data_IF_146981132582
#
_entry.id   IF_146981132582
#
_cell.length_a   1.000
_cell.length_b   1.000
_cell.length_c   1.000
_cell.angle_alpha   90.00
_cell.angle_beta   90.00
_cell.angle_gamma   90.00
#
_symmetry.space_group_name_H-M   'P 1'
#
loop_
_entity.id
_entity.type
_entity.pdbx_description
1 polymer ?
#
# COMPACT_ATOMS: atom_id res chain seq x y z
N UNK A 1 43.68 4.32 -0.73
CA UNK A 1 43.60 4.71 0.38
C UNK A 1 44.70 3.88 1.19
N UNK A 2 45.72 4.63 0.86
CA UNK A 2 47.42 3.42 1.41
C UNK A 2 48.18 3.82 2.97
N UNK A 3 48.47 3.18 3.60
CA UNK A 3 49.18 3.41 4.19
C UNK A 3 49.92 2.33 5.11
N UNK A 4 51.11 1.58 4.70
CA UNK A 4 52.40 1.71 4.76
C UNK A 4 52.57 1.76 6.44
N UNK A 5 53.13 0.99 6.92
CA UNK A 5 54.87 0.62 7.11
C UNK A 5 55.45 1.54 8.61
N UNK A 6 55.61 0.65 9.49
CA UNK A 6 56.71 1.46 10.67
C UNK A 6 57.74 0.09 10.83
N UNK A 7 58.90 0.24 10.83
CA UNK A 7 59.82 -0.65 11.33
C UNK A 7 60.37 -0.86 12.51
N UNK A 8 60.85 -1.21 13.32
CA UNK A 8 62.22 -1.59 14.07
C UNK A 8 62.15 -3.46 14.32
N UNK A 9 63.08 -4.01 14.51
CA UNK A 9 64.71 -3.63 14.63
C UNK A 9 65.01 -4.18 16.52
N UNK A 10 66.48 -4.67 15.78
CA UNK A 10 67.38 -5.03 17.25
C UNK A 10 66.62 -6.42 17.91
N UNK A 11 67.47 -7.50 18.17
CA UNK A 11 68.62 -7.51 18.17
C UNK A 11 69.15 -9.22 18.22
N UNK A 12 70.11 -9.31 17.35
CA UNK A 12 70.73 -11.02 17.14
C UNK A 12 72.36 -10.86 18.34
N UNK A 13 71.94 -11.79 19.22
CA UNK A 13 73.61 -11.74 20.00
C UNK A 13 73.67 -13.80 20.30
N UNK A 14 74.62 -13.97 19.96
CA UNK A 14 75.27 -15.14 20.53
C UNK A 14 74.75 -16.71 20.88
N UNK A 15 74.96 -17.31 20.00
CA UNK A 15 75.07 -18.87 20.41
C UNK A 15 76.43 -19.14 20.90
N UNK A 16 76.21 -19.49 22.67
CA UNK A 16 77.52 -19.79 22.71
C UNK A 16 78.06 -21.57 22.66
N UNK A 17 79.51 -21.38 22.81
CA UNK A 17 80.15 -22.49 21.88
C UNK A 17 80.12 -24.06 22.60
N UNK A 18 80.25 -25.09 21.88
CA UNK A 18 80.39 -26.24 22.21
C UNK A 18 82.05 -26.33 22.56
N UNK A 19 82.54 -26.57 23.62
CA UNK A 19 83.68 -27.09 23.93
C UNK A 19 84.51 -28.22 24.88
N UNK A 20 84.53 -29.50 24.38
CA UNK A 20 85.33 -30.27 24.88
C UNK A 20 85.12 -30.89 26.58
N UNK A 21 85.10 -31.87 26.64
CA UNK A 21 85.10 -32.69 28.16
C UNK A 21 86.11 -32.83 29.19
N UNK A 22 85.52 -32.70 30.13
CA UNK A 22 86.68 -33.19 31.51
C UNK A 22 85.59 -34.41 32.00
N UNK A 23 86.36 -35.25 32.20
CA UNK A 23 85.80 -36.64 33.14
C UNK A 23 85.39 -36.38 34.52
N UNK A 24 84.19 -36.51 34.80
CA UNK A 24 83.56 -36.69 36.04
C UNK A 24 84.75 -37.71 37.06
N UNK A 25 85.64 -37.05 37.78
CA UNK A 25 86.56 -37.75 38.40
C UNK A 25 85.73 -38.44 39.95
N UNK A 26 84.89 -39.12 39.75
CA UNK A 26 84.23 -40.42 40.71
C UNK A 26 85.18 -41.18 41.92
N UNK A 27 85.73 -40.45 42.56
CA UNK A 27 85.64 -41.62 43.76
C UNK A 27 86.35 -42.85 43.33
N UNK A 28 87.49 -42.95 43.34
CA UNK A 28 88.44 -44.04 44.30
C UNK A 28 88.46 -44.10 45.88
N UNK A 29 88.94 -44.78 46.50
CA UNK A 29 89.21 -45.20 47.95
C UNK A 29 88.37 -45.16 48.93
N UNK A 30 87.19 -46.24 48.46
CA UNK A 30 86.24 -46.82 50.28
C UNK A 30 87.57 -47.98 50.45
N UNK A 31 88.45 -47.37 51.27
CA UNK A 31 89.53 -48.55 51.58
C UNK A 31 90.43 -48.05 52.95
N UNK A 32 89.27 -47.74 53.69
CA UNK A 32 89.49 -47.84 55.14
C UNK A 32 90.36 -48.89 55.61
N UNK A 33 91.60 -48.84 55.35
CA UNK A 33 92.01 -50.25 56.23
C UNK A 33 92.06 -50.25 57.36
N UNK A 34 91.71 -50.72 58.65
CA UNK A 34 92.08 -51.38 59.73
C UNK A 34 93.41 -51.35 60.27
N UNK A 35 94.08 -49.95 60.76
CA UNK A 35 95.24 -49.88 60.77
C UNK A 35 95.44 -50.19 62.53
N UNK A 36 95.34 -51.16 63.00
CA UNK A 36 95.46 -51.17 64.65
C UNK A 36 96.04 -50.58 65.24
N UNK A 37 95.89 -49.53 66.08
CA UNK A 37 96.72 -48.73 67.42
C UNK A 37 97.20 -49.18 67.77
N UNK A 38 98.88 -49.73 68.36
CA UNK A 38 99.59 -50.56 68.90
C UNK A 38 100.58 -49.58 68.98
N UNK A 39 100.65 -48.58 70.76
CA UNK A 39 101.57 -48.86 71.44
C UNK A 39 103.30 -48.32 70.88
N UNK A 40 103.19 -47.09 70.67
CA UNK A 40 104.53 -46.37 70.38
C UNK A 40 104.71 -45.87 71.72
N UNK A 41 104.84 -46.19 73.13
CA UNK A 41 105.42 -46.01 74.32
C UNK A 41 106.55 -45.58 74.24
N UNK A 42 107.18 -44.48 75.05
CA UNK A 42 108.34 -43.47 75.71
C UNK A 42 109.65 -44.20 75.09
N UNK A 43 110.29 -43.41 73.96
CA UNK A 43 111.56 -43.42 73.58
C UNK A 43 112.08 -41.98 73.71
N UNK A 44 112.46 -41.41 75.06
CA UNK A 44 112.18 -39.58 74.88
C UNK A 44 113.96 -39.30 75.30
N UNK A 45 114.26 -38.33 74.46
CA UNK A 45 115.26 -37.31 74.03
C UNK A 45 116.96 -37.83 74.06
N UNK A 46 117.07 -37.03 72.77
CA UNK A 46 117.80 -35.53 73.44
C UNK A 46 118.69 -34.96 71.76
N UNK A 47 118.76 -33.98 71.47
CA UNK A 47 119.80 -32.96 71.43
C UNK A 47 120.21 -32.84 70.26
N UNK A 48 119.33 -31.96 69.27
CA UNK A 48 120.12 -31.15 68.40
C UNK A 48 119.41 -29.87 68.49
N UNK A 49 119.91 -29.21 69.30
CA UNK A 49 119.03 -27.38 69.99
C UNK A 49 120.04 -26.13 69.37
N UNK A 50 119.86 -25.89 68.26
CA UNK A 50 119.93 -24.86 67.49
C UNK A 50 118.89 -23.73 67.82
N UNK A 51 119.68 -22.21 67.92
CA UNK A 51 118.27 -21.41 67.93
C UNK A 51 117.38 -21.00 66.60
N UNK A 52 118.37 -21.47 65.35
CA UNK A 52 117.71 -21.59 63.99
C UNK A 52 117.10 -22.27 63.87
N UNK A 53 116.93 -23.96 64.44
CA UNK A 53 116.23 -25.10 64.12
C UNK A 53 114.65 -24.77 64.86
N UNK A 54 115.04 -24.05 66.04
CA UNK A 54 113.68 -23.57 67.10
C UNK A 54 113.06 -22.83 65.91
N UNK A 55 113.25 -21.51 65.28
CA UNK A 55 112.83 -20.61 64.28
C UNK A 55 112.12 -21.43 63.45
N UNK A 56 112.94 -22.21 62.20
CA UNK A 56 112.05 -22.85 61.55
C UNK A 56 110.82 -24.02 61.97
N UNK A 57 111.07 -24.55 63.33
CA UNK A 57 110.11 -25.23 63.40
C UNK A 57 108.87 -24.56 64.13
N UNK A 58 108.81 -23.16 64.33
CA UNK A 58 107.97 -22.41 64.76
C UNK A 58 107.44 -21.77 63.33
N UNK A 59 108.32 -21.29 62.62
CA UNK A 59 107.83 -20.99 61.29
C UNK A 59 106.84 -21.82 60.57
N UNK A 60 107.18 -23.60 60.42
CA UNK A 60 106.81 -23.85 59.75
C UNK A 60 104.69 -24.66 60.67
N UNK A 61 105.34 -24.47 61.84
CA UNK A 61 104.08 -24.56 62.46
C UNK A 61 102.97 -23.30 62.31
N UNK A 62 103.64 -22.00 62.23
CA UNK A 62 102.54 -21.45 62.20
C UNK A 62 102.09 -21.22 60.22
N UNK A 63 102.96 -21.70 59.29
CA UNK A 63 102.69 -22.25 58.22
C UNK A 63 101.94 -23.57 58.30
N UNK A 64 101.37 -24.26 58.83
CA UNK A 64 100.71 -25.06 58.80
C UNK A 64 99.07 -25.12 59.72
N UNK A 65 99.33 -23.82 60.58
CA UNK A 65 97.79 -23.82 61.17
C UNK A 65 97.43 -22.01 60.17
N UNK A 66 98.09 -21.63 59.41
CA UNK A 66 97.22 -20.66 58.52
C UNK A 66 96.70 -21.68 57.58
N UNK A 67 97.84 -22.72 57.05
CA UNK A 67 96.72 -23.31 55.68
C UNK A 67 95.87 -24.00 56.34
N UNK A 68 95.73 -24.77 57.40
CA UNK A 68 94.27 -25.80 58.21
C UNK A 68 93.46 -24.30 58.15
N UNK A 69 93.69 -23.15 58.82
CA UNK A 69 92.87 -21.92 58.54
C UNK A 69 92.12 -21.82 57.33
N UNK A 70 92.87 -21.03 56.15
CA UNK A 70 92.30 -21.07 55.03
C UNK A 70 91.89 -22.38 54.18
N UNK A 71 92.09 -23.41 54.80
CA UNK A 71 91.13 -24.81 54.27
C UNK A 71 90.32 -24.52 55.03
N UNK A 72 89.43 -24.44 55.89
CA UNK A 72 88.53 -24.05 56.79
C UNK A 72 87.54 -22.60 56.24
N UNK A 73 88.29 -21.30 55.68
CA UNK A 73 87.64 -20.30 55.59
C UNK A 73 87.43 -20.58 54.31
N UNK A 74 88.34 -21.40 53.42
CA UNK A 74 87.59 -22.22 52.07
C UNK A 74 85.84 -23.33 52.12
N UNK A 75 86.47 -24.20 52.65
CA UNK A 75 85.18 -25.05 53.30
C UNK A 75 84.15 -23.79 53.62
N UNK A 76 84.26 -23.27 54.71
CA UNK A 76 82.62 -22.26 54.87
C UNK A 76 82.64 -21.03 53.85
N UNK A 77 83.52 -20.67 52.93
CA UNK A 77 82.69 -19.88 51.66
C UNK A 77 82.47 -20.98 50.56
N UNK A 78 82.79 -22.06 50.41
CA UNK A 78 82.01 -22.96 49.52
C UNK A 78 80.49 -23.46 49.80
N UNK A 79 80.28 -23.99 50.84
CA UNK A 79 78.79 -24.09 51.74
C UNK A 79 78.27 -22.63 51.83
N UNK A 80 78.68 -21.44 52.38
CA UNK A 80 77.85 -20.51 51.96
C UNK A 80 77.41 -19.87 50.30
N UNK A 81 78.60 -19.96 49.42
CA UNK A 81 77.87 -20.14 48.15
C UNK A 81 76.78 -21.33 47.44
N UNK A 82 77.02 -22.63 48.32
CA UNK A 82 76.00 -23.39 47.72
C UNK A 82 74.83 -23.06 48.44
N UNK A 83 75.03 -22.47 49.59
CA UNK A 83 73.07 -21.81 50.08
C UNK A 83 72.55 -21.16 49.54
N UNK A 84 73.34 -19.66 48.89
CA UNK A 84 73.26 -19.03 48.06
C UNK A 84 72.83 -19.19 46.18
N UNK A 85 73.59 -20.61 45.87
CA UNK A 85 72.84 -21.06 44.71
C UNK A 85 71.51 -22.01 44.79
N UNK A 86 71.33 -22.42 46.36
CA UNK A 86 69.70 -22.47 45.97
C UNK A 86 69.29 -21.65 46.51
N UNK A 87 69.41 -20.62 47.10
CA UNK A 87 68.27 -19.81 47.25
C UNK A 87 67.95 -19.21 46.17
N UNK A 88 69.17 -18.88 44.83
CA UNK A 88 69.06 -17.98 43.81
C UNK A 88 68.11 -19.11 42.85
N UNK A 89 68.59 -20.47 42.90
CA UNK A 89 67.25 -21.33 42.27
C UNK A 89 66.30 -21.50 42.59
N UNK A 90 65.78 -21.45 44.26
CA UNK A 90 64.75 -20.83 44.43
C UNK A 90 63.48 -19.89 44.18
N UNK A 91 64.20 -18.91 44.23
CA UNK A 91 63.77 -17.14 43.77
C UNK A 91 63.27 -17.31 42.26
N UNK A 92 64.42 -17.91 41.51
CA UNK A 92 64.23 -18.03 40.34
C UNK A 92 62.82 -18.89 39.53
N UNK A 93 62.74 -19.92 40.08
CA UNK A 93 61.85 -21.16 40.78
C UNK A 93 60.36 -20.46 40.62
N UNK A 94 60.16 -19.60 41.79
CA UNK A 94 59.41 -18.74 42.42
C UNK A 94 58.54 -17.72 41.30
N UNK A 95 59.29 -17.53 40.72
CA UNK A 95 59.41 -16.31 39.79
C UNK A 95 59.01 -16.49 37.90
N UNK A 96 59.52 -17.96 38.05
CA UNK A 96 58.80 -18.77 36.36
C UNK A 96 57.27 -19.23 37.09
N UNK A 97 57.31 -19.70 38.52
CA UNK A 97 55.52 -20.17 38.78
C UNK A 97 55.04 -19.04 38.66
N UNK A 98 55.56 -17.64 39.39
CA UNK A 98 54.22 -16.86 39.02
C UNK A 98 53.84 -16.22 37.50
N UNK A 99 55.03 -16.40 36.97
CA UNK A 99 54.81 -15.73 35.53
C UNK A 99 53.62 -16.64 34.39
N UNK A 100 53.97 -18.46 34.75
CA UNK A 100 52.78 -19.01 34.18
C UNK A 100 51.70 -19.12 35.27
N UNK A 101 51.22 -18.87 36.47
CA UNK A 101 50.05 -18.24 36.53
C UNK A 101 49.61 -17.39 35.93
N UNK A 102 49.94 -15.86 35.68
CA UNK A 102 49.60 -14.43 35.19
C UNK A 102 49.51 -15.24 33.93
N UNK A 103 50.49 -15.51 32.81
CA UNK A 103 50.31 -16.26 31.70
C UNK A 103 48.50 -16.93 32.03
N UNK A 104 48.43 -17.88 32.17
CA UNK A 104 47.02 -18.86 32.74
C UNK A 104 46.12 -17.67 33.05
N UNK A 105 46.08 -16.85 33.98
CA UNK A 105 45.20 -15.90 34.37
C UNK A 105 44.68 -14.93 33.06
N UNK A 106 45.62 -14.82 32.18
CA UNK A 106 45.34 -13.47 31.04
C UNK A 106 44.78 -14.37 29.93
N UNK A 107 45.37 -15.74 29.98
CA UNK A 107 44.27 -16.67 28.99
C UNK A 107 43.41 -17.11 29.05
N UNK A 108 42.85 -17.40 30.29
CA UNK A 108 41.40 -17.42 30.75
C UNK A 108 40.81 -16.19 30.14
N UNK A 109 41.05 -15.37 31.12
CA UNK A 109 40.38 -13.64 30.69
C UNK A 109 40.48 -13.00 29.33
N UNK A 110 41.33 -13.48 28.54
CA UNK A 110 40.57 -13.64 26.98
C UNK A 110 39.93 -14.30 26.62
N UNK A 111 39.58 -15.95 26.65
CA UNK A 111 38.65 -16.77 26.77
C UNK A 111 37.59 -16.10 27.22
N UNK A 112 37.11 -15.70 28.27
CA UNK A 112 35.87 -15.41 28.91
C UNK A 112 35.58 -14.06 28.32
N UNK A 113 36.74 -13.11 27.78
CA UNK A 113 36.23 -11.66 26.69
C UNK A 113 35.57 -12.15 25.31
N UNK A 114 36.25 -13.26 24.77
CA UNK A 114 35.31 -13.92 23.76
C UNK A 114 34.05 -14.42 23.93
N UNK A 115 33.96 -15.01 24.95
CA UNK A 115 32.81 -16.15 25.29
C UNK A 115 31.41 -14.53 25.72
N UNK A 116 31.47 -13.97 26.42
CA UNK A 116 30.93 -12.70 26.48
C UNK A 116 30.81 -11.81 25.20
N UNK A 117 32.15 -11.52 24.58
CA UNK A 117 31.55 -11.26 23.00
C UNK A 117 30.47 -11.84 22.24
N UNK A 118 30.66 -13.06 22.09
CA UNK A 118 29.91 -13.82 21.69
C UNK A 118 28.85 -13.88 22.26
N UNK A 119 28.28 -13.98 23.06
CA UNK A 119 26.65 -13.69 23.81
C UNK A 119 26.52 -12.63 24.00
N UNK A 120 26.87 -11.30 23.91
CA UNK A 120 26.76 -10.03 23.18
C UNK A 120 26.27 -9.82 21.57
N UNK A 121 27.09 -10.54 20.53
CA UNK A 121 26.52 -10.19 19.54
C UNK A 121 25.17 -11.27 19.43
N UNK A 122 25.27 -12.41 20.06
CA UNK A 122 24.03 -13.17 19.87
C UNK A 122 22.69 -12.34 20.60
N UNK A 123 22.62 -11.53 22.03
CA UNK A 123 21.93 -11.02 22.00
C UNK A 123 21.39 -9.77 21.18
N UNK A 124 22.43 -9.34 20.63
CA UNK A 124 22.47 -8.21 19.85
C UNK A 124 21.57 -8.32 18.54
N UNK A 125 21.81 -9.73 17.76
CA UNK A 125 21.00 -10.38 16.75
C UNK A 125 19.61 -10.49 17.33
N UNK A 126 19.48 -10.92 18.53
CA UNK A 126 18.20 -11.49 18.79
C UNK A 126 17.47 -9.44 19.20
N UNK A 127 17.67 -8.64 19.66
CA UNK A 127 17.14 -7.68 20.01
C UNK A 127 16.75 -7.09 18.38
N UNK A 128 17.66 -6.83 17.40
CA UNK A 128 17.21 -6.53 16.06
C UNK A 128 16.10 -7.86 15.51
N UNK A 129 16.11 -8.79 15.66
CA UNK A 129 14.96 -9.92 15.23
C UNK A 129 13.66 -9.40 15.93
N UNK A 130 13.64 -8.41 17.25
CA UNK A 130 12.38 -8.45 17.99
C UNK A 130 12.09 -6.76 17.80
N UNK A 131 12.91 -5.77 17.40
CA UNK A 131 12.65 -5.18 16.84
C UNK A 131 12.14 -4.94 15.38
N UNK A 132 12.43 -5.85 14.86
CA UNK A 132 12.03 -6.06 12.93
C UNK A 132 10.46 -6.55 13.28
N UNK A 133 10.55 -7.85 14.46
CA UNK A 133 8.71 -8.13 14.42
C UNK A 133 7.68 -6.96 15.36
N UNK A 134 8.07 -5.69 16.08
CA UNK A 134 7.60 -5.14 16.64
C UNK A 134 7.10 -4.01 15.61
N UNK A 135 8.31 -4.36 14.57
CA UNK A 135 7.57 -2.94 13.85
C UNK A 135 7.16 -3.41 12.65
N UNK A 136 6.94 -4.77 12.13
CA UNK A 136 5.91 -5.86 11.67
C UNK A 136 4.16 -5.47 12.14
N UNK A 137 4.29 -5.55 13.58
CA UNK A 137 3.07 -5.57 14.18
C UNK A 137 2.75 -4.02 14.44
N UNK A 138 3.46 -3.23 14.59
CA UNK A 138 3.06 -1.60 14.47
C UNK A 138 2.43 -1.50 12.79
N UNK A 139 3.09 -1.75 12.27
CA UNK A 139 2.46 -1.20 10.67
C UNK A 139 1.31 -2.01 10.38
N UNK A 140 0.98 -3.67 10.76
CA UNK A 140 -0.06 -4.39 10.63
C UNK A 140 -1.52 -3.48 11.96
N UNK A 141 -1.00 -3.32 12.84
CA UNK A 141 -1.81 -2.44 13.69
C UNK A 141 -2.50 -1.36 12.96
N UNK A 142 -1.24 -0.63 12.55
CA UNK A 142 -1.74 0.99 11.96
C UNK A 142 -2.65 0.39 10.43
N UNK A 143 -2.46 -0.49 9.72
CA UNK A 143 -3.20 -0.87 8.68
C UNK A 143 -4.82 -1.17 9.19
N UNK A 144 -4.68 -2.28 10.14
CA UNK A 144 -6.16 -2.40 10.75
C UNK A 144 -7.16 -1.08 10.78
N UNK A 145 -6.34 -0.35 11.67
CA UNK A 145 -6.97 1.03 12.25
C UNK A 145 -7.10 2.17 11.36
N UNK A 146 -6.23 2.01 10.24
CA UNK A 146 -7.10 2.77 8.82
C UNK A 146 -8.43 2.22 8.38
N UNK A 147 -8.17 0.76 8.28
CA UNK A 147 -9.83 -0.34 7.79
C UNK A 147 -10.78 0.14 8.32
N UNK A 148 -10.54 -0.27 9.66
CA UNK A 148 -11.88 0.36 10.59
C UNK A 148 -12.16 1.74 10.43
N UNK A 149 -11.49 2.69 10.51
CA UNK A 149 -11.81 4.17 10.01
C UNK A 149 -12.22 4.19 8.52
N UNK A 150 -11.85 3.31 7.77
CA UNK A 150 -12.21 3.79 6.85
C UNK A 150 -14.35 2.69 6.27
N UNK A 151 -13.99 1.86 7.18
CA UNK A 151 -15.01 1.22 7.39
C UNK A 151 -16.41 2.20 7.96
N UNK A 152 -15.77 2.94 9.76
CA UNK A 152 -16.75 3.53 9.71
C UNK A 152 -17.00 4.90 8.75
N UNK A 153 -16.43 5.33 8.35
CA UNK A 153 -16.67 6.73 7.59
C UNK A 153 -17.77 6.40 6.29
N UNK A 154 -17.59 4.54 5.77
CA UNK A 154 -18.44 4.52 4.56
C UNK A 154 -19.91 4.22 5.38
N UNK A 155 -19.84 3.54 6.72
CA UNK A 155 -21.12 3.90 7.50
C UNK A 155 -21.62 5.04 7.57
N UNK A 156 -21.28 6.02 7.92
CA UNK A 156 -21.18 7.49 8.31
C UNK A 156 -21.64 8.11 7.32
N UNK A 157 -21.36 7.67 6.05
CA UNK A 157 -21.37 7.82 4.37
C UNK A 157 -23.39 7.82 4.09
N UNK A 158 -23.29 5.79 4.28
CA UNK A 158 -24.53 5.54 4.21
C UNK A 158 -25.55 5.79 4.42
N UNK A 159 -25.37 5.74 5.66
CA UNK A 159 -26.33 6.29 7.16
C UNK A 159 -27.07 7.92 6.87
N UNK A 160 -25.98 8.68 6.20
CA UNK A 160 -26.10 9.75 5.88
C UNK A 160 -26.92 10.13 4.62
N UNK A 161 -26.77 9.28 3.54
CA UNK A 161 -27.59 8.89 2.50
C UNK A 161 -29.12 8.28 2.33
N UNK A 162 -29.17 7.22 3.29
CA UNK A 162 -30.34 6.89 4.30
C UNK A 162 -31.20 7.99 4.42
N UNK A 163 -30.76 8.51 5.13
CA UNK A 163 -31.58 9.76 6.11
C UNK A 163 -31.93 10.87 4.79
N UNK A 164 -31.09 11.14 4.07
CA UNK A 164 -31.88 11.95 2.77
C UNK A 164 -32.29 11.79 1.62
N UNK A 165 -32.43 10.04 1.86
CA UNK A 165 -33.46 9.45 0.92
C UNK A 165 -35.08 9.47 1.66
N UNK A 166 -34.66 9.24 3.29
CA UNK A 166 -36.00 9.39 3.55
C UNK A 166 -36.27 11.03 4.03
N UNK A 167 -35.49 12.23 3.72
CA UNK A 167 -36.24 12.88 3.89
C UNK A 167 -37.00 13.12 2.70
N UNK A 168 -36.40 12.81 1.53
CA UNK A 168 -36.88 12.73 0.04
C UNK A 168 -38.17 12.22 0.04
N UNK A 169 -38.49 11.02 0.81
CA UNK A 169 -39.22 10.29 0.53
C UNK A 169 -40.54 11.04 1.24
N UNK A 170 -39.90 11.45 2.69
CA UNK A 170 -41.43 12.39 3.25
C UNK A 170 -41.91 13.42 2.56
N UNK A 171 -40.86 14.17 1.96
CA UNK A 171 -41.50 15.27 1.55
C UNK A 171 -42.37 14.98 0.38
N UNK A 172 -42.23 13.90 -0.62
CA UNK A 172 -43.27 12.98 -1.83
C UNK A 172 -44.37 12.91 -1.26
N UNK A 173 -44.25 11.93 0.27
CA UNK A 173 -45.67 11.96 1.13
C UNK A 173 -46.14 12.94 1.73
N UNK A 174 -45.80 14.16 1.85
CA UNK A 174 -46.97 15.10 1.95
C UNK A 174 -47.23 16.11 1.06
N UNK A 175 -46.02 16.30 -0.62
CA UNK A 175 -46.94 16.21 -1.47
C UNK A 175 -48.22 15.64 -2.02
N UNK A 176 -48.24 14.31 -1.75
CA UNK A 176 -49.25 13.59 -2.13
C UNK A 176 -50.46 13.73 -1.60
N UNK A 177 -50.49 13.63 0.25
CA UNK A 177 -51.33 14.13 1.14
C UNK A 177 -51.74 15.52 0.45
N UNK A 178 -51.09 16.49 0.37
CA UNK A 178 -51.79 17.75 -0.19
C UNK A 178 -52.83 17.27 -1.61
N UNK A 179 -52.33 16.49 -2.22
CA UNK A 179 -53.12 16.62 -3.73
C UNK A 179 -54.17 15.19 -3.93
N UNK A 180 -54.08 14.52 -2.32
CA UNK A 180 -55.15 13.82 -2.09
C UNK A 180 -56.17 15.02 -1.90
N UNK A 181 -55.92 15.47 -0.82
CA UNK A 181 -56.81 16.59 -0.38
C UNK A 181 -57.10 17.57 -1.79
N UNK A 182 -56.42 17.72 -2.45
CA UNK A 182 -57.34 18.79 -3.64
C UNK A 182 -58.22 17.76 -4.44
N UNK A 183 -57.06 16.71 -4.99
CA UNK A 183 -58.86 15.09 -5.47
C UNK A 183 -59.88 15.49 -4.33
N UNK A 184 -59.81 15.02 -3.20
CA UNK A 184 -61.27 15.46 -2.18
C UNK A 184 -61.97 16.14 -2.64
N UNK A 185 -61.72 17.40 -2.73
CA UNK A 185 -62.37 19.18 -2.95
C UNK A 185 -62.87 19.35 -3.75
N UNK A 186 -62.20 18.65 -5.56
CA UNK A 186 -62.56 18.60 -6.59
C UNK A 186 -63.63 17.41 -7.11
N UNK A 187 -63.86 16.26 -6.36
CA UNK A 187 -65.22 15.49 -5.99
C UNK A 187 -65.61 16.17 -5.34
N UNK A 188 -66.20 16.35 -4.12
CA UNK A 188 -67.14 17.13 -3.74
C UNK A 188 -67.87 18.61 -4.15
N UNK A 189 -66.84 19.13 -5.93
CA UNK A 189 -66.82 19.98 -6.55
C UNK A 189 -68.36 19.56 -7.82
N UNK A 190 -67.25 18.99 -8.14
CA UNK A 190 -67.73 18.12 -9.33
C UNK A 190 -69.01 17.41 -8.39
N UNK A 191 -69.47 16.40 -7.99
CA UNK A 191 -70.80 15.71 -7.29
C UNK A 191 -71.69 17.15 -7.09
N UNK A 192 -71.36 18.16 -6.82
CA UNK A 192 -72.23 18.94 -6.63
C UNK A 192 -72.96 19.81 -7.25
N UNK A 193 -71.57 19.89 -8.58
CA UNK A 193 -72.17 20.49 -9.64
C UNK A 193 -73.06 19.33 -10.95
N UNK A 194 -72.63 17.87 -10.60
CA UNK A 194 -73.59 17.07 -11.38
C UNK A 194 -75.14 16.63 -10.72
N UNK A 195 -74.94 17.15 -9.34
CA UNK A 195 -76.82 17.28 -8.66
C UNK A 195 -77.25 18.79 -9.23
N UNK A 196 -76.73 19.74 -9.80
CA UNK A 196 -76.92 20.78 -10.14
C UNK A 196 -77.47 20.46 -11.82
N UNK A 197 -76.60 19.85 -12.22
CA UNK A 197 -77.13 19.63 -13.41
C UNK A 197 -78.63 18.95 -13.48
N UNK A 198 -78.79 17.94 -13.15
CA UNK A 198 -79.49 16.66 -12.97
C UNK A 198 -81.03 17.62 -12.68
N UNK A 199 -80.78 18.38 -11.69
CA UNK A 199 -82.24 19.35 -11.25
C UNK A 199 -82.29 20.24 -12.41
N UNK A 200 -81.53 20.75 -13.26
CA UNK A 200 -81.97 21.62 -14.43
C UNK A 200 -82.31 20.21 -15.77
N UNK A 201 -81.56 19.58 -15.38
CA UNK A 201 -82.31 18.36 -16.85
C UNK A 201 -83.66 18.11 -16.28
N UNK A 202 -84.10 17.98 -14.87
CA UNK A 202 -85.50 17.39 -14.61
C UNK A 202 -86.74 18.55 -15.06
N UNK A 203 -86.09 20.22 -14.60
CA UNK A 203 -86.91 20.84 -14.83
C UNK A 203 -86.60 20.80 -16.52
N UNK A 204 -85.78 21.16 -17.14
CA UNK A 204 -85.88 21.20 -18.94
C UNK A 204 -87.04 19.97 -19.41
N UNK A 205 -87.11 18.69 -18.42
CA UNK A 205 -88.02 17.93 -19.29
C UNK A 205 -89.35 18.18 -19.02
N UNK A 206 -89.82 19.28 -18.01
CA UNK A 206 -90.93 19.59 -17.83
C UNK A 206 -91.59 20.84 -18.17
N UNK A 207 -90.67 21.48 -18.36
CA UNK A 207 -90.84 22.98 -19.46
C UNK A 207 -90.68 22.44 -21.16
N UNK A 208 -90.18 21.34 -21.31
CA UNK A 208 -90.67 20.58 -22.78
C UNK A 208 -91.61 19.79 -22.69
N UNK A 209 -92.28 19.37 -21.99
CA UNK A 209 -93.55 18.94 -21.52
C UNK A 209 -94.95 20.31 -21.28
N UNK A 210 -94.41 20.88 -20.79
CA UNK A 210 -95.53 22.34 -21.01
C UNK A 210 -95.80 22.82 -22.12
N UNK A 211 -94.26 22.86 -22.73
CA UNK A 211 -94.06 23.37 -24.61
C UNK A 211 -94.92 22.94 -25.32
N UNK A 212 -94.96 20.96 -25.24
CA UNK A 212 -95.66 20.41 -25.67
C UNK A 212 -97.41 20.60 -25.37
N UNK A 213 -97.59 20.49 -24.38
CA UNK A 213 -98.77 20.81 -23.80
C UNK A 213 -99.62 21.91 -24.88
N UNK A 214 -98.99 22.75 -24.67
CA UNK A 214 -98.94 23.89 -25.74
C UNK A 214 -99.29 24.21 -26.75
N UNK A 215 -98.50 23.93 -27.41
CA UNK A 215 -98.15 23.33 -28.93
C UNK A 215 -99.46 22.09 -29.54
N UNK A 216 -100.04 21.23 -28.54
CA UNK A 216 -101.18 20.32 -29.07
C UNK A 216 -102.11 21.51 -28.80
N UNK A 217 -102.49 21.86 -27.82
CA UNK A 217 -103.48 22.77 -27.76
C UNK A 217 -103.51 23.88 -28.60
N UNK A 218 -102.34 24.36 -28.98
CA UNK A 218 -102.51 25.52 -30.11
C UNK A 218 -103.17 24.42 -31.45
N UNK A 219 -102.43 23.42 -31.61
CA UNK A 219 -103.06 23.03 -32.60
C UNK A 219 -104.87 22.16 -32.86
N UNK A 220 -105.11 21.90 -31.36
CA UNK A 220 -106.49 21.72 -31.27
C UNK A 220 -107.49 23.10 -31.54
N UNK A 221 -106.83 24.25 -31.39
CA UNK A 221 -107.48 25.52 -31.85
C UNK A 221 -107.54 26.05 -32.85
N UNK A 222 -106.66 25.68 -33.77
CA UNK A 222 -106.26 25.55 -35.03
C UNK A 222 -106.92 24.69 -35.87
N UNK A 223 -107.47 23.40 -35.82
CA UNK A 223 -108.09 22.40 -36.03
C UNK A 223 -109.13 23.02 -36.27
N UNK A 224 -109.98 23.32 -34.73
CA UNK A 224 -111.22 24.36 -34.37
C UNK A 224 -111.66 25.43 -35.19
N UNK A 225 -110.34 26.23 -35.25
CA UNK A 225 -110.29 27.77 -36.55
C UNK A 225 -110.59 27.23 -37.61
N UNK A 226 -109.82 26.00 -38.28
CA UNK A 226 -110.23 25.35 -39.51
C UNK A 226 -111.19 24.66 -40.11
N UNK A 227 -112.15 24.02 -38.99
CA UNK A 227 -113.57 23.09 -38.88
C UNK A 227 -114.55 24.33 -39.47
N UNK A 228 -114.39 25.46 -38.19
CA UNK A 228 -115.27 26.59 -37.90
C UNK A 228 -115.24 26.82 -39.73
N UNK A 229 -113.92 27.91 -39.76
CA UNK A 229 -113.70 28.32 -41.51
C UNK A 229 -114.56 27.55 -42.43
N UNK A 230 -114.17 26.17 -42.90
CA UNK A 230 -115.04 25.22 -43.70
C UNK A 230 -116.55 25.09 -43.44
N UNK A 231 -117.16 25.64 -42.31
CA UNK A 231 -118.10 25.18 -42.12
C UNK A 231 -119.13 26.60 -42.13
N UNK A 232 -118.17 27.98 -41.97
CA UNK A 232 -118.58 29.07 -42.43
C UNK A 232 -118.66 29.28 -43.99
N UNK A 233 -117.35 28.69 -44.63
CA UNK A 233 -117.49 28.78 -45.99
C UNK A 233 -118.55 27.67 -46.78
N UNK A 234 -118.65 26.85 -46.19
CA UNK A 234 -120.24 25.96 -46.63
C UNK A 234 -121.30 26.77 -46.50
N UNK A 235 -121.59 27.88 -46.05
CA UNK A 235 -122.70 28.63 -46.25
C UNK A 235 -122.34 30.16 -46.99
N UNK A 236 -121.67 30.28 -48.05
CA UNK A 236 -121.30 31.85 -48.69
C UNK A 236 -120.91 31.25 -50.39
N UNK A 237 -121.25 31.99 -51.21
CA UNK A 237 -121.03 31.62 -52.00
C UNK A 237 -119.85 32.29 -53.07
N UNK A 238 -118.90 32.31 -54.03
CA UNK A 238 -117.90 32.68 -54.35
C UNK A 238 -118.10 34.03 -55.26
N UNK A 239 -117.20 34.99 -55.18
CA UNK A 239 -117.11 36.10 -56.73
C UNK A 239 -115.80 36.58 -57.10
N UNK A 240 -115.29 36.22 -58.25
CA UNK A 240 -114.06 36.74 -58.41
C UNK A 240 -113.73 38.37 -58.94
N UNK A 241 -113.14 38.85 -59.44
CA UNK A 241 -112.63 40.21 -59.81
C UNK A 241 -110.98 40.64 -60.21
N UNK A 242 -111.16 41.65 -61.11
CA UNK A 242 -109.71 41.88 -61.76
C UNK A 242 -110.17 43.47 -62.12
N UNK A 243 -108.67 44.30 -62.29
CA UNK A 243 -107.84 44.28 -62.77
C UNK A 243 -106.96 45.26 -62.76
N UNK A 244 -105.59 45.03 -63.28
CA UNK A 244 -104.69 46.69 -63.45
C UNK A 244 -104.48 47.27 -62.55
N UNK A 245 -103.24 47.37 -62.76
CA UNK A 245 -102.31 48.64 -62.68
C UNK A 245 -102.66 49.91 -62.58
N UNK A 246 -101.81 51.33 -62.08
CA UNK A 246 -100.62 51.58 -61.97
C UNK A 246 -100.21 52.60 -61.19
N UNK A 247 -98.76 52.81 -61.00
CA UNK A 247 -98.39 54.31 -60.46
C UNK A 247 -98.28 54.49 -58.72
N UNK A 248 -98.02 55.23 -57.95
CA UNK A 248 -96.33 55.39 -57.88
C UNK A 248 -96.09 56.21 -56.29
N UNK A 249 -95.23 56.88 -55.74
CA UNK A 249 -93.77 57.55 -55.53
C UNK A 249 -93.07 57.53 -54.56
N UNK A 250 -92.11 56.60 -54.13
CA UNK A 250 -90.92 56.76 -52.98
C UNK A 250 -91.70 56.32 -51.36
N UNK A 251 -90.80 55.96 -50.74
CA UNK A 251 -89.43 56.47 -50.37
C UNK A 251 -88.44 55.29 -49.83
N UNK A 252 -87.06 55.66 -50.16
CA UNK A 252 -86.35 54.08 -49.56
C UNK A 252 -85.99 53.64 -48.18
N UNK A 253 -85.51 52.58 -48.21
CA UNK A 253 -84.35 52.29 -48.57
C UNK A 253 -84.06 50.62 -48.78
N UNK A 254 -83.69 49.97 -49.63
CA UNK A 254 -82.10 49.22 -50.27
C UNK A 254 -81.42 48.27 -48.73
N UNK A 255 -80.45 47.22 -48.85
CA UNK A 255 -80.76 46.48 -50.57
C UNK A 255 -80.75 44.61 -50.25
N UNK A 256 -80.97 44.07 -50.25
CA UNK A 256 -80.37 42.51 -51.38
C UNK A 256 -79.27 42.02 -50.79
N UNK A 257 -79.50 40.17 -50.61
CA UNK A 257 -78.62 39.17 -50.89
C UNK A 257 -78.08 39.11 -51.73
N UNK A 258 -76.88 37.94 -51.53
CA UNK A 258 -76.32 36.81 -50.98
C UNK A 258 -74.64 36.96 -50.95
N UNK A 259 -74.30 36.04 -51.09
CA UNK A 259 -73.73 35.40 -49.67
C UNK A 259 -71.60 35.02 -49.88
N UNK A 260 -71.38 34.07 -48.93
CA UNK A 260 -69.57 33.33 -49.36
C UNK A 260 -68.60 34.51 -48.06
N UNK A 261 -68.55 33.51 -47.09
CA UNK A 261 -66.79 33.21 -46.40
C UNK A 261 -66.05 33.92 -46.67
N UNK A 262 -65.30 33.37 -44.90
CA UNK A 262 -64.03 33.78 -45.14
C UNK A 262 -63.54 35.22 -43.42
N UNK A 263 -62.63 34.48 -43.19
CA UNK A 263 -61.56 35.38 -42.45
C UNK A 263 -61.62 36.34 -41.34
N UNK A 264 -60.94 35.96 -40.04
CA UNK A 264 -61.22 37.08 -39.10
C UNK A 264 -59.68 37.65 -38.67
N UNK A 265 -59.49 38.82 -38.38
CA UNK A 265 -58.72 39.36 -37.48
C UNK A 265 -59.33 40.91 -37.10
N UNK A 266 -58.41 41.45 -35.87
CA UNK A 266 -58.42 42.57 -35.17
C UNK A 266 -58.21 44.03 -35.75
N UNK A 267 -58.79 44.49 -35.25
CA UNK A 267 -57.79 46.28 -35.37
C UNK A 267 -57.73 46.65 -33.79
N UNK A 268 -57.20 47.96 -33.93
CA UNK A 268 -56.55 47.85 -32.39
C UNK A 268 -55.86 49.65 -32.31
N UNK A 269 -55.23 49.97 -31.38
CA UNK A 269 -54.89 51.01 -30.93
C UNK A 269 -55.84 52.29 -30.70
N UNK A 270 -55.55 53.58 -30.23
CA UNK A 270 -53.69 54.04 -29.47
C UNK A 270 -53.17 53.68 -27.90
N UNK A 271 -52.40 53.79 -26.97
CA UNK A 271 -51.21 54.36 -27.44
C UNK A 271 -50.92 54.77 -25.82
N UNK A 272 -50.38 54.32 -24.95
CA UNK A 272 -49.24 55.39 -23.69
C UNK A 272 -48.58 54.33 -23.51
N UNK A 273 -47.15 54.18 -23.88
CA UNK A 273 -46.03 54.13 -23.76
C UNK A 273 -45.58 54.40 -22.29
N UNK A 274 -44.01 54.45 -21.77
CA UNK A 274 -43.06 53.77 -22.13
C UNK A 274 -41.92 53.29 -21.02
N UNK A 275 -41.02 52.17 -22.32
CA UNK A 275 -39.58 51.43 -21.47
C UNK A 275 -39.72 50.15 -21.14
N UNK A 276 -38.79 49.36 -21.69
CA UNK A 276 -37.65 49.11 -22.45
C UNK A 276 -36.97 48.42 -21.23
N UNK A 277 -36.18 47.55 -21.49
CA UNK A 277 -35.77 46.65 -22.85
C UNK A 277 -35.95 45.16 -22.71
N UNK A 278 -36.05 44.33 -23.94
CA UNK A 278 -35.08 44.00 -24.83
C UNK A 278 -34.15 43.26 -24.63
N UNK A 279 -33.84 41.78 -25.83
CA UNK A 279 -34.78 41.39 -26.62
C UNK A 279 -34.54 40.11 -26.71
N UNK A 280 -35.12 39.25 -27.93
CA UNK A 280 -35.85 38.29 -27.98
C UNK A 280 -34.67 37.58 -29.14
N UNK A 281 -33.86 36.84 -29.26
CA UNK A 281 -33.37 35.56 -29.96
C UNK A 281 -32.43 34.70 -29.66
N UNK A 282 -32.21 33.47 -29.54
CA UNK A 282 -33.13 32.85 -31.01
C UNK A 282 -32.91 31.27 -30.78
N UNK A 283 -33.70 30.77 -31.95
CA UNK A 283 -34.11 29.11 -31.31
C UNK A 283 -33.10 28.15 -32.31
N UNK A 284 -32.03 29.30 -33.28
CA UNK A 284 -31.43 28.39 -33.58
C UNK A 284 -29.49 27.32 -32.80
N UNK A 285 -29.85 28.08 -31.43
CA UNK A 285 -28.69 27.87 -30.78
C UNK A 285 -28.74 25.81 -30.53
N UNK A 286 -29.25 25.27 -30.72
CA UNK A 286 -29.68 24.11 -30.42
C UNK A 286 -28.95 22.85 -31.22
N UNK A 287 -29.16 23.69 -32.48
CA UNK A 287 -27.95 22.53 -33.63
C UNK A 287 -26.46 23.25 -33.46
N UNK A 288 -25.99 24.15 -33.30
CA UNK A 288 -24.60 24.79 -33.57
C UNK A 288 -23.93 24.23 -32.64
N UNK A 289 -24.04 23.73 -31.60
CA UNK A 289 -23.37 22.66 -30.20
C UNK A 289 -23.01 21.57 -30.17
N UNK A 290 -23.93 20.85 -31.23
CA UNK A 290 -23.50 19.10 -31.64
C UNK A 290 -22.56 19.42 -33.29
N UNK A 291 -22.95 20.56 -33.63
CA UNK A 291 -21.85 20.20 -34.74
C UNK A 291 -20.63 21.17 -34.29
N UNK A 292 -20.47 21.70 -32.89
CA UNK A 292 -19.12 21.89 -32.39
C UNK A 292 -17.96 21.16 -32.12
N UNK A 293 -18.95 20.02 -31.75
CA UNK A 293 -18.31 18.76 -30.73
C UNK A 293 -17.95 17.84 -31.67
N UNK A 294 -18.11 18.36 -32.72
CA UNK A 294 -17.73 17.09 -34.26
C UNK A 294 -16.61 17.60 -35.31
N UNK A 295 -15.91 18.96 -34.96
CA UNK A 295 -15.45 18.92 -35.43
C UNK A 295 -13.15 19.38 -35.38
N UNK A 296 -13.20 18.39 -34.44
CA UNK A 296 -11.68 18.27 -33.81
C UNK A 296 -10.66 16.57 -34.52
N UNK A 297 -11.54 16.04 -34.85
CA UNK A 297 -10.59 14.72 -35.86
C UNK A 297 -11.13 14.68 -37.37
N UNK A 298 -10.18 15.07 -38.16
CA UNK A 298 -10.41 14.73 -39.18
C UNK A 298 -8.17 14.25 -39.75
N UNK A 299 -8.31 13.57 -40.11
CA UNK A 299 -6.79 12.48 -40.49
C UNK A 299 -6.00 12.67 -40.93
N UNK A 300 -4.88 13.50 -40.60
CA UNK A 300 -3.45 13.63 -41.32
C UNK A 300 -2.61 12.43 -41.65
N UNK A 301 -2.71 11.59 -42.91
CA UNK A 301 -1.95 10.47 -42.96
C UNK A 301 -0.70 11.04 -42.97
N UNK A 302 0.46 10.21 -43.05
CA UNK A 302 1.78 10.21 -43.23
C UNK A 302 2.19 8.64 -43.64
N UNK A 303 2.77 8.02 -44.17
CA UNK A 303 3.28 6.90 -44.42
C UNK A 303 5.04 6.86 -44.11
N UNK A 304 5.62 6.24 -43.74
CA UNK A 304 6.77 4.80 -44.48
C UNK A 304 7.26 3.91 -43.68
N UNK A 305 7.79 2.89 -44.37
CA UNK A 305 7.57 1.62 -43.24
C UNK A 305 9.24 1.16 -43.20
N UNK A 306 8.89 -0.35 -42.97
CA UNK A 306 10.16 -1.12 -42.53
C UNK A 306 10.36 -1.56 -41.17
N UNK A 307 10.58 -2.59 -40.67
CA UNK A 307 10.69 -4.10 -41.80
C UNK A 307 9.89 -5.88 -40.98
N UNK A 308 10.23 -6.07 -41.49
CA UNK A 308 9.44 -8.23 -41.08
C UNK A 308 10.19 -8.59 -40.51
N UNK A 309 9.33 -9.43 -39.31
CA UNK A 309 8.70 -10.56 -38.89
C UNK A 309 8.19 -11.13 -38.30
N UNK A 310 7.49 -12.30 -38.95
CA UNK A 310 6.41 -13.41 -38.38
C UNK A 310 7.45 -14.57 -38.78
N UNK A 311 7.12 -15.70 -38.34
CA UNK A 311 5.66 -15.94 -37.39
C UNK A 311 6.31 -16.79 -35.97
N UNK A 312 5.52 -17.12 -34.95
CA UNK A 312 4.23 -18.14 -35.08
C UNK A 312 3.73 -18.65 -33.90
N UNK A 313 2.34 -19.20 -33.79
CA UNK A 313 1.87 -19.52 -32.39
C UNK A 313 1.98 -20.77 -32.55
N UNK A 314 1.86 -21.31 -31.48
CA UNK A 314 1.57 -22.76 -30.61
C UNK A 314 1.09 -22.59 -29.41
N UNK A 315 0.17 -23.85 -28.91
CA UNK A 315 -1.20 -23.60 -28.01
C UNK A 315 -0.87 -24.62 -27.11
N UNK A 316 -0.86 -23.88 -25.86
CA UNK A 316 -1.63 -24.37 -24.18
C UNK A 316 -0.64 -25.50 -24.14
N UNK A 317 -0.72 -25.84 -22.78
CA UNK A 317 -2.21 -26.24 -21.92
C UNK A 317 -2.39 -25.52 -20.48
N UNK A 318 -3.41 -25.62 -20.40
CA UNK A 318 -4.09 -25.23 -19.22
C UNK A 318 -4.09 -26.68 -18.11
N UNK A 319 -3.34 -26.64 -16.86
CA UNK A 319 -3.45 -27.66 -15.71
C UNK A 319 -3.99 -26.74 -14.62
N UNK A 320 -5.39 -27.46 -14.09
CA UNK A 320 -6.10 -27.56 -12.86
C UNK A 320 -4.94 -28.21 -11.78
N UNK A 321 -5.75 -27.86 -10.74
CA UNK A 321 -5.04 -28.82 -9.32
C UNK A 321 -4.87 -29.54 -9.34
N UNK A 322 -3.51 -30.25 -8.78
CA UNK A 322 -3.58 -31.16 -7.99
C UNK A 322 -2.52 -31.32 -7.27
N UNK A 323 -3.20 -32.55 -6.06
CA UNK A 323 -3.09 -31.76 -4.24
C UNK A 323 -1.54 -32.92 -4.65
N UNK A 324 -0.23 -32.06 -3.57
CA UNK A 324 0.63 -32.93 -3.25
C UNK A 324 1.13 -32.52 -1.99
N UNK A 325 1.62 -33.97 -1.09
CA UNK A 325 1.91 -33.58 0.05
C UNK A 325 2.98 -33.22 0.50
N UNK A 326 3.47 -32.00 1.68
CA UNK A 326 4.52 -31.85 1.99
C UNK A 326 4.66 -32.23 3.48
N UNK A 327 5.85 -33.08 2.84
CA UNK A 327 6.42 -33.73 3.79
C UNK A 327 7.75 -33.04 4.15
N UNK A 328 7.93 -32.38 5.17
CA UNK A 328 8.80 -31.44 5.99
C UNK A 328 10.23 -31.78 5.74
N UNK A 329 10.84 -30.89 4.81
CA UNK A 329 12.35 -30.58 4.62
C UNK A 329 13.11 -29.77 5.72
N UNK A 330 13.55 -30.50 6.62
CA UNK A 330 14.58 -29.62 7.53
C UNK A 330 16.11 -29.34 6.17
N UNK A 331 16.01 -28.52 6.18
CA UNK A 331 17.81 -28.10 5.39
C UNK A 331 17.98 -26.85 5.67
N UNK A 332 19.24 -26.06 6.73
CA UNK A 332 19.41 -25.03 7.52
C UNK A 332 20.13 -25.21 6.23
N UNK A 333 19.90 -24.26 4.98
CA UNK A 333 20.21 -23.40 4.21
C UNK A 333 20.09 -21.66 3.82
N UNK A 334 21.15 -20.92 4.09
CA UNK A 334 20.86 -19.33 4.52
C UNK A 334 20.42 -18.94 2.89
N UNK A 335 19.02 -18.87 2.69
CA UNK A 335 18.45 -18.80 1.99
C UNK A 335 18.66 -17.29 1.48
N UNK A 336 19.55 -16.99 0.18
CA UNK A 336 20.23 -15.50 0.19
C UNK A 336 19.00 -14.81 -0.44
N UNK A 337 19.64 -13.54 -0.02
CA UNK A 337 19.17 -12.22 -0.59
C UNK A 337 18.63 -12.23 -1.83
N UNK A 338 19.83 -12.42 -2.85
CA UNK A 338 20.00 -12.79 -4.31
C UNK A 338 18.38 -13.84 -4.34
N UNK A 339 17.79 -14.68 -3.97
CA UNK A 339 16.99 -15.72 -4.23
C UNK A 339 15.66 -15.49 -3.98
N UNK A 340 15.76 -14.80 -2.52
CA UNK A 340 13.86 -13.74 -2.53
C UNK A 340 13.79 -12.99 -3.34
N UNK A 341 14.91 -11.86 -3.89
CA UNK A 341 14.73 -10.60 -4.63
C UNK A 341 14.49 -11.18 -6.14
N UNK A 342 15.14 -12.16 -6.76
CA UNK A 342 14.84 -12.80 -7.90
C UNK A 342 13.24 -13.65 -7.70
N UNK A 343 12.53 -14.16 -6.58
CA UNK A 343 11.23 -14.64 -6.32
C UNK A 343 10.68 -13.64 -7.19
N UNK A 344 10.88 -12.79 -6.28
CA UNK A 344 9.69 -11.24 -6.33
C UNK A 344 9.54 -10.81 -7.83
N UNK A 345 11.52 -10.73 -8.41
CA UNK A 345 11.46 -10.25 -9.59
C UNK A 345 10.48 -10.82 -10.51
N UNK A 346 10.71 -12.43 -10.39
CA UNK A 346 9.73 -13.17 -11.41
C UNK A 346 8.23 -13.13 -11.21
N UNK A 347 7.85 -12.76 -10.13
CA UNK A 347 6.23 -12.61 -9.34
C UNK A 347 5.80 -11.28 -10.40
N UNK A 348 6.67 -10.37 -9.78
CA UNK A 348 6.24 -8.92 -10.76
C UNK A 348 6.58 -8.78 -12.26
N UNK A 349 7.33 -9.82 -12.90
CA UNK A 349 7.51 -10.34 -14.51
C UNK A 349 6.09 -10.77 -14.79
N UNK A 350 5.41 -11.63 -14.30
CA UNK A 350 4.18 -12.74 -14.12
C UNK A 350 3.51 -11.68 -13.89
N UNK A 351 2.76 -10.62 -12.83
CA UNK A 351 2.08 -9.80 -13.09
C UNK A 351 1.84 -8.47 -14.53
N UNK A 352 3.32 -8.52 -14.65
CA UNK A 352 3.45 -7.28 -16.06
C UNK A 352 2.57 -8.19 -17.59
N UNK A 353 2.82 -9.37 -17.49
CA UNK A 353 2.47 -10.12 -18.65
C UNK A 353 0.90 -10.29 -18.52
N UNK A 354 0.77 -10.64 -17.52
CA UNK A 354 -0.95 -10.88 -17.10
C UNK A 354 -1.40 -9.45 -17.52
N UNK A 355 -1.37 -8.57 -17.25
CA UNK A 355 -1.98 -7.17 -17.65
C UNK A 355 -1.57 -7.06 -19.29
N UNK A 356 -0.64 -7.47 -19.41
CA UNK A 356 -0.33 -7.08 -20.95
C UNK A 356 -1.24 -8.11 -21.44
N UNK A 357 -1.93 -9.48 -21.38
CA UNK A 357 -3.20 -10.06 -21.41
C UNK A 357 -4.35 -8.94 -21.44
N UNK A 358 -4.81 -8.88 -20.16
CA UNK A 358 -5.86 -8.00 -19.91
C UNK A 358 -5.53 -7.19 -21.02
N UNK A 359 -5.03 -5.98 -21.02
CA UNK A 359 -4.70 -4.94 -22.27
C UNK A 359 -5.16 -5.64 -23.96
N UNK A 360 -4.25 -6.52 -24.23
CA UNK A 360 -4.63 -7.72 -25.58
C UNK A 360 -6.34 -7.81 -25.29
N UNK A 361 -6.88 -8.31 -24.70
CA UNK A 361 -8.62 -8.83 -24.20
C UNK A 361 -9.21 -7.71 -24.14
N UNK A 362 -9.15 -6.65 -23.93
CA UNK A 362 -9.68 -5.33 -24.01
C UNK A 362 -9.86 -4.58 -25.39
N UNK A 363 -8.78 -5.00 -25.85
CA UNK A 363 -8.49 -4.31 -26.94
C UNK A 363 -9.39 -5.09 -27.86
N UNK A 364 -9.27 -5.96 -27.63
CA UNK A 364 -10.55 -7.19 -28.56
C UNK A 364 -11.64 -6.82 -28.02
N UNK A 365 -12.26 -6.95 -27.21
CA UNK A 365 -13.39 -6.73 -26.34
C UNK A 365 -13.90 -5.02 -27.35
N UNK A 366 -13.38 -4.30 -27.41
CA UNK A 366 -13.51 -2.93 -27.70
C UNK A 366 -13.64 -2.86 -29.52
N UNK A 367 -13.40 -3.94 -29.91
CA UNK A 367 -13.05 -4.44 -31.52
C UNK A 367 -14.70 -5.20 -32.09
N UNK A 368 -15.19 -5.55 -31.13
CA UNK A 368 -16.33 -6.68 -31.06
C UNK A 368 -17.77 -5.92 -30.75
N UNK A 369 -17.41 -4.95 -29.93
CA UNK A 369 -18.48 -4.29 -29.73
C UNK A 369 -18.87 -3.03 -30.55
N UNK A 370 -20.10 -3.15 -30.68
CA UNK A 370 -20.98 -2.04 -31.47
C UNK A 370 -21.31 -0.98 -30.86
N UNK A 371 -21.34 -0.95 -29.49
CA UNK A 371 -21.79 0.30 -28.87
C UNK A 371 -20.86 1.24 -28.65
N UNK A 372 -21.23 2.20 -29.50
CA UNK A 372 -20.20 3.53 -28.82
C UNK A 372 -19.78 3.40 -27.83
N UNK A 373 -20.94 3.86 -26.55
CA UNK A 373 -20.72 3.94 -24.99
C UNK A 373 -20.01 2.70 -24.15
N UNK A 374 -19.74 1.82 -24.76
CA UNK A 374 -19.27 0.75 -23.86
C UNK A 374 -18.02 0.84 -24.75
N UNK A 375 -17.79 0.89 -26.18
CA UNK A 375 -16.53 1.52 -26.28
C UNK A 375 -15.48 2.64 -25.64
N UNK A 376 -16.55 3.63 -25.36
CA UNK A 376 -15.55 4.70 -24.51
C UNK A 376 -15.16 4.37 -23.15
N UNK A 377 -16.70 3.36 -22.36
CA UNK A 377 -15.88 2.87 -21.48
C UNK A 377 -14.92 2.26 -21.42
N UNK A 378 -14.58 1.27 -22.12
CA UNK A 378 -13.25 0.02 -22.64
C UNK A 378 -12.50 0.97 -22.90
N UNK A 379 -11.87 2.25 -23.47
CA UNK A 379 -11.18 3.15 -23.64
C UNK A 379 -10.99 3.72 -22.62
N UNK A 380 -11.23 3.97 -21.23
CA UNK A 380 -11.32 4.61 -19.87
C UNK A 380 -10.25 3.38 -19.45
N UNK A 381 -10.96 2.18 -19.31
CA UNK A 381 -10.35 1.10 -18.96
C UNK A 381 -9.20 0.99 -19.69
N UNK A 382 -8.54 1.02 -20.60
CA UNK A 382 -7.53 0.69 -21.30
C UNK A 382 -6.58 1.23 -21.14
N UNK A 383 -6.63 2.95 -20.91
CA UNK A 383 -5.58 3.79 -20.72
C UNK A 383 -5.39 4.05 -19.08
N UNK A 384 -6.63 3.14 -18.24
CA UNK A 384 -5.82 3.37 -17.06
C UNK A 384 -4.53 1.81 -16.86
N UNK A 385 -5.19 0.84 -17.49
CA UNK A 385 -4.07 -0.35 -17.12
C UNK A 385 -3.26 -0.22 -18.19
N UNK A 386 -2.68 0.80 -19.23
CA UNK A 386 -1.48 1.39 -19.77
C UNK A 386 -0.61 1.54 -18.42
N UNK A 387 -1.59 3.36 -17.85
CA UNK A 387 -0.55 3.78 -16.75
C UNK A 387 -0.31 2.77 -15.73
N UNK A 388 -1.25 2.18 -15.09
CA UNK A 388 -0.59 0.68 -14.41
C UNK A 388 -0.02 -0.20 -14.87
N UNK A 389 0.48 -1.08 -16.13
CA UNK A 389 1.69 -0.97 -16.59
C UNK A 389 2.99 -0.16 -16.51
N UNK A 390 2.52 0.89 -17.11
CA UNK A 390 3.92 1.82 -17.26
C UNK A 390 4.74 1.83 -15.86
N UNK A 391 3.61 2.14 -14.64
CA UNK A 391 4.18 1.73 -13.25
C UNK A 391 4.73 0.80 -12.64
N UNK A 392 4.23 -0.81 -13.35
CA UNK A 392 4.67 -1.70 -12.79
C UNK A 392 6.12 -1.87 -13.77
N UNK A 393 6.26 -1.81 -15.01
CA UNK A 393 7.69 -1.29 -15.82
C UNK A 393 8.69 -0.36 -15.00
N UNK A 394 8.51 1.00 -14.18
CA UNK A 394 9.30 1.34 -13.88
C UNK A 394 9.68 0.51 -12.39
N UNK A 395 9.08 -0.05 -11.30
CA UNK A 395 9.05 -0.73 -10.46
C UNK A 395 10.06 -1.75 -10.50
N UNK A 396 9.70 -3.05 -11.82
CA UNK A 396 10.61 -3.71 -12.29
C UNK A 396 12.04 -3.19 -12.58
N UNK A 397 12.39 -2.04 -13.28
CA UNK A 397 13.68 -1.56 -13.47
C UNK A 397 14.31 -1.26 -12.45
N UNK A 398 13.68 -0.43 -11.38
CA UNK A 398 14.47 -0.13 -10.28
C UNK A 398 14.59 -1.54 -9.27
N UNK A 399 13.79 -2.32 -9.63
CA UNK A 399 14.35 -3.90 -8.62
C UNK A 399 15.13 -4.68 -9.59
N UNK A 400 15.56 -4.55 -10.77
CA UNK A 400 16.66 -5.17 -11.44
C UNK A 400 17.78 -4.16 -11.04
N UNK A 401 17.67 -2.68 -10.87
CA UNK A 401 19.15 -2.11 -10.52
C UNK A 401 19.56 -1.70 -9.19
N UNK A 402 18.49 -2.67 -8.65
CA UNK A 402 18.71 -2.85 -6.88
C UNK A 402 19.46 -4.26 -6.81
N UNK A 403 18.94 -5.25 -7.57
CA UNK A 403 19.43 -6.49 -7.36
C UNK A 403 20.85 -6.28 -8.48
N UNK A 404 21.57 -5.93 -9.26
CA UNK A 404 22.22 -6.05 -10.51
C UNK A 404 23.55 -4.91 -8.91
N UNK A 405 22.74 -4.15 -8.15
CA UNK A 405 23.63 -3.26 -7.07
C UNK A 405 24.08 -4.29 -5.86
N UNK A 406 22.98 -5.20 -5.48
CA UNK A 406 23.40 -6.43 -4.50
C UNK A 406 24.04 -7.43 -4.83
N UNK A 407 24.26 -7.87 -6.17
CA UNK A 407 25.03 -8.58 -7.01
C UNK A 407 26.62 -8.31 -6.79
N UNK A 408 27.09 -6.77 -6.77
CA UNK A 408 28.35 -6.50 -7.12
C UNK A 408 28.83 -5.92 -5.44
N UNK A 409 28.21 -6.44 -4.33
CA UNK A 409 28.80 -6.00 -3.04
C UNK A 409 29.19 -7.59 -2.84
#
# INVERSE_FOLDING_TARGET
>A
MDSELMHSIVGSYLKPPERAFVPPFTQNDELSQNYHSGNFEAASSKMLRSPNSQALILALKTLQEKIHRLELERTQAEDNLNILSREAAEYKKALENETNERNLVHQELIKQKKDISIQLSSAQSRCILLEKQLEYTKRMVLNVEREKNMILEQQAQLQREKEQDQMKLQAKLEKLDVLEKECFKLTTTQKTAEDKIKHLEEKLKEEEHQRKLFQDKASELQTGLEVNRILMSSVSNPKQSKEKKKSSKKTKCLKREPPQQIYSKFGSLPIVAEKSAGARHSVNASMQNLLRMMQHYAPRILQKPAEVTEPSCLCRPTRTTSQCKAVPLDSEKSVSICDNLSELLMAMQDELDQMSIEHQELLNQMKETESQSVCEDIECELEHLIKKMEIKGEQISKLMKHQDSVRRL
#
